data_IF_721845936080
#
_entry.id   IF_721845936080
#
_cell.length_a   1.000
_cell.length_b   1.000
_cell.length_c   1.000
_cell.angle_alpha   90.00
_cell.angle_beta   90.00
_cell.angle_gamma   90.00
#
_symmetry.space_group_name_H-M   'P 1'
#
loop_
_entity.id
_entity.type
_entity.pdbx_description
1 polymer ?
#
# COMPACT_ATOMS: atom_id res chain seq x y z
N UNK A 1 13.05 -20.26 -8.98
CA UNK A 1 13.09 -18.60 -8.57
C UNK A 1 12.27 -18.05 -7.69
N UNK A 2 12.81 -17.78 -6.85
CA UNK A 2 11.66 -16.29 -5.71
C UNK A 2 11.09 -15.16 -6.39
N UNK A 3 9.94 -14.96 -5.70
CA UNK A 3 9.56 -13.50 -6.88
C UNK A 3 10.67 -12.35 -6.41
N UNK A 4 11.13 -12.06 -5.31
CA UNK A 4 12.29 -11.37 -5.13
C UNK A 4 13.23 -11.62 -5.98
N UNK A 5 14.01 -12.47 -6.44
CA UNK A 5 15.25 -12.53 -7.22
C UNK A 5 14.67 -12.07 -8.68
N UNK A 6 13.49 -12.33 -9.24
CA UNK A 6 13.08 -11.91 -10.42
C UNK A 6 13.00 -10.42 -10.44
N UNK A 7 12.37 -9.69 -9.68
CA UNK A 7 12.47 -8.07 -9.41
C UNK A 7 14.18 -8.04 -9.44
N UNK A 8 14.88 -8.04 -8.38
CA UNK A 8 16.60 -7.87 -8.59
C UNK A 8 16.78 -7.90 -9.68
N UNK A 9 16.71 -9.21 -10.51
CA UNK A 9 17.27 -8.75 -12.04
C UNK A 9 16.37 -8.26 -12.90
N UNK A 10 14.77 -7.62 -13.20
CA UNK A 10 14.12 -6.42 -13.79
C UNK A 10 15.29 -5.42 -13.23
N UNK A 11 15.55 -4.46 -12.22
CA UNK A 11 15.75 -3.59 -11.47
C UNK A 11 17.14 -3.55 -12.00
N UNK A 12 17.68 -4.60 -12.18
CA UNK A 12 19.68 -4.45 -12.60
C UNK A 12 19.40 -4.16 -13.97
N UNK A 13 18.64 -5.18 -14.84
CA UNK A 13 18.43 -4.49 -16.12
C UNK A 13 17.76 -2.95 -16.33
N UNK A 14 17.08 -2.98 -15.46
CA UNK A 14 16.15 -1.25 -16.35
C UNK A 14 17.59 0.12 -15.73
N UNK A 15 18.87 -0.36 -15.02
CA UNK A 15 19.65 0.59 -14.29
C UNK A 15 20.56 0.32 -15.55
N UNK A 16 21.18 -0.42 -16.12
CA UNK A 16 21.84 -1.29 -16.66
C UNK A 16 21.98 -0.08 -18.56
N UNK A 17 20.51 -0.54 -18.76
CA UNK A 17 19.69 0.09 -20.12
C UNK A 17 19.62 1.29 -19.78
N UNK A 18 19.08 2.16 -19.16
CA UNK A 18 18.49 3.42 -18.97
C UNK A 18 19.40 3.98 -17.74
N UNK A 19 20.70 3.90 -17.81
CA UNK A 19 21.84 4.67 -16.37
C UNK A 19 21.03 4.32 -14.87
N UNK A 20 21.73 5.31 -14.30
CA UNK A 20 21.12 5.50 -12.98
C UNK A 20 19.64 5.87 -12.68
N UNK A 21 18.94 5.34 -11.78
CA UNK A 21 17.58 5.91 -11.46
C UNK A 21 17.47 6.64 -9.87
N UNK A 22 16.23 7.29 -10.02
CA UNK A 22 16.43 7.62 -8.72
C UNK A 22 15.38 7.04 -7.16
N UNK A 23 16.44 7.06 -6.15
CA UNK A 23 15.38 5.87 -5.37
C UNK A 23 13.74 6.34 -5.31
N UNK A 24 13.17 7.26 -5.56
CA UNK A 24 11.54 7.12 -5.92
C UNK A 24 11.31 6.17 -7.14
N UNK A 25 12.04 5.98 -8.09
CA UNK A 25 12.14 5.10 -8.90
C UNK A 25 11.92 3.62 -8.67
N UNK A 26 13.20 3.55 -8.18
CA UNK A 26 13.48 2.51 -7.70
C UNK A 26 12.58 1.68 -6.37
N UNK A 27 11.84 2.83 -5.63
CA UNK A 27 10.75 2.04 -4.84
C UNK A 27 9.72 1.88 -5.30
N UNK A 28 8.88 3.13 -6.44
CA UNK A 28 8.28 2.39 -7.03
C UNK A 28 8.07 1.05 -7.70
N UNK A 29 9.36 0.51 -8.14
CA UNK A 29 9.22 -1.23 -8.62
C UNK A 29 9.20 -1.41 -7.70
N UNK A 30 9.92 -1.67 -6.23
CA UNK A 30 9.97 -2.58 -4.99
C UNK A 30 8.71 -2.72 -4.95
N UNK A 31 8.03 -1.32 -4.47
CA UNK A 31 6.36 -1.28 -3.94
C UNK A 31 5.29 -1.92 -5.10
N UNK A 32 5.71 -1.46 -6.16
CA UNK A 32 4.35 -1.35 -7.10
C UNK A 32 4.70 -1.84 -8.13
N UNK A 33 5.33 -3.30 -8.82
CA UNK A 33 5.95 -3.98 -10.24
C UNK A 33 4.68 -4.72 -10.21
N UNK A 34 3.98 -4.84 -11.21
CA UNK A 34 2.99 -5.36 -11.50
C UNK A 34 3.08 -6.77 -11.29
N UNK A 35 4.08 -7.52 -10.96
CA UNK A 35 4.56 -8.79 -11.18
C UNK A 35 4.93 -9.59 -9.81
N UNK A 36 5.89 -8.53 -9.36
CA UNK A 36 6.90 -8.95 -8.33
C UNK A 36 6.55 -7.78 -7.02
N UNK A 37 6.47 -6.58 -7.51
CA UNK A 37 5.37 -5.13 -5.99
C UNK A 37 5.59 -6.23 -4.42
N UNK A 38 5.41 -5.86 -3.57
CA UNK A 38 5.58 -5.77 -2.41
C UNK A 38 3.81 -5.72 -2.39
N UNK A 39 3.52 -4.56 -2.77
CA UNK A 39 1.58 -4.80 -2.71
C UNK A 39 1.03 -5.35 -4.09
N UNK A 40 1.74 -5.49 -4.53
CA UNK A 40 0.86 -6.18 -5.72
C UNK A 40 1.36 -7.92 -5.81
N UNK A 41 2.44 -8.58 -5.79
CA UNK A 41 2.63 -9.78 -5.67
C UNK A 41 1.56 -10.80 -4.69
N UNK A 42 0.71 -9.93 -4.06
CA UNK A 42 0.36 -10.97 -3.01
C UNK A 42 0.84 -11.64 -1.72
N UNK A 43 1.93 -10.84 -1.73
CA UNK A 43 3.23 -11.84 -0.68
C UNK A 43 2.66 -10.04 0.75
N UNK A 44 2.27 -9.32 0.52
CA UNK A 44 2.58 -7.98 1.61
C UNK A 44 1.31 -9.06 2.13
N UNK A 45 1.17 -8.97 3.60
CA UNK A 45 0.35 -9.31 4.79
C UNK A 45 0.13 -8.24 5.64
N UNK A 46 -0.80 -7.76 5.92
CA UNK A 46 -0.97 -6.88 6.81
C UNK A 46 -1.78 -7.24 8.13
N UNK A 47 -1.49 -6.92 9.12
CA UNK A 47 -2.02 -7.65 10.39
C UNK A 47 -1.19 -8.08 11.32
N UNK A 48 -1.97 -9.56 12.27
CA UNK A 48 -1.46 -10.39 13.00
C UNK A 48 -0.40 -11.15 12.73
N UNK A 49 -0.57 -11.95 11.29
CA UNK A 49 0.33 -12.39 10.48
C UNK A 49 1.28 -11.84 9.20
N UNK A 50 1.25 -9.93 8.96
CA UNK A 50 1.77 -9.43 8.38
C UNK A 50 2.81 -9.03 8.65
N UNK A 51 3.46 -8.36 8.24
CA UNK A 51 5.00 -7.76 8.16
C UNK A 51 5.07 -6.51 9.31
N UNK A 52 3.74 -5.77 9.15
CA UNK A 52 3.14 -4.54 10.29
C UNK A 52 1.51 -4.74 10.43
N UNK A 53 1.19 -3.87 11.10
CA UNK A 53 0.05 -3.64 11.90
C UNK A 53 -0.27 -2.03 11.49
N UNK A 54 -1.75 -2.09 11.14
CA UNK A 54 -2.33 -0.83 11.16
C UNK A 54 -3.23 -0.60 11.60
N UNK A 55 -3.89 0.91 12.13
CA UNK A 55 -5.12 1.24 12.84
C UNK A 55 -6.04 0.30 13.15
N UNK A 56 -6.85 0.00 11.86
CA UNK A 56 -7.57 -1.14 11.55
C UNK A 56 -7.50 -2.33 11.96
N UNK A 57 -6.07 -2.75 11.99
CA UNK A 57 -6.34 -4.60 12.54
C UNK A 57 -5.76 -4.35 14.27
N UNK A 58 -5.53 -3.13 15.12
CA UNK A 58 -5.47 -3.23 16.48
C UNK A 58 -6.80 -3.34 16.64
N UNK A 59 -7.69 -2.04 16.52
CA UNK A 59 -9.17 -2.35 17.23
C UNK A 59 -10.34 -1.84 16.30
N UNK A 60 -11.60 -2.13 16.01
CA UNK A 60 -12.71 -2.24 15.51
C UNK A 60 -13.04 -0.28 15.89
N UNK A 61 -12.86 -0.31 17.10
CA UNK A 61 -12.70 1.25 17.73
C UNK A 61 -12.48 2.38 16.58
N UNK A 62 -11.09 2.33 15.81
CA UNK A 62 -10.76 2.99 14.89
C UNK A 62 -11.68 3.44 13.32
N UNK A 63 -12.25 2.29 13.16
CA UNK A 63 -12.89 2.40 11.96
C UNK A 63 -14.24 3.23 12.81
N UNK A 64 -14.85 2.28 13.73
CA UNK A 64 -16.27 3.50 14.50
C UNK A 64 -15.78 5.02 14.64
N UNK A 65 -14.50 5.30 15.22
CA UNK A 65 -14.44 6.73 15.28
C UNK A 65 -14.42 7.99 13.90
N UNK A 66 -13.86 6.64 12.78
CA UNK A 66 -13.14 7.80 11.45
C UNK A 66 -14.85 7.15 11.14
N UNK A 67 -15.91 7.11 11.09
CA UNK A 67 -17.62 6.75 10.55
C UNK A 67 -18.19 8.03 11.24
N UNK A 68 -17.74 7.94 12.23
CA UNK A 68 -18.39 8.75 13.25
C UNK A 68 -17.66 10.55 12.63
N UNK A 69 -17.32 10.57 12.16
CA UNK A 69 -15.90 11.67 11.68
C UNK A 69 -16.54 12.44 10.78
N UNK A 70 -16.80 11.07 9.56
CA UNK A 70 -17.46 11.34 8.13
C UNK A 70 -18.66 11.66 8.45
N UNK A 71 -19.79 11.17 9.15
CA UNK A 71 -20.43 11.47 9.55
C UNK A 71 -21.12 12.99 9.83
N UNK A 72 -20.09 13.48 10.77
CA UNK A 72 -20.35 14.67 11.03
C UNK A 72 -19.75 15.60 10.41
N UNK A 73 -18.82 15.55 9.36
CA UNK A 73 -18.87 16.61 8.08
C UNK A 73 -19.73 16.52 7.07
N UNK A 74 -20.36 15.30 6.70
CA UNK A 74 -21.35 15.17 5.74
C UNK A 74 -22.22 16.31 6.49
N UNK A 75 -22.74 16.19 7.60
CA UNK A 75 -23.81 16.93 8.14
C UNK A 75 -23.78 18.59 8.13
N UNK A 76 -22.51 18.95 8.60
CA UNK A 76 -21.53 20.44 7.94
C UNK A 76 -21.86 20.81 6.44
N UNK A 77 -21.39 19.77 5.78
CA UNK A 77 -21.31 20.00 4.17
C UNK A 77 -22.86 19.71 3.61
N UNK A 78 -23.75 19.76 4.16
CA UNK A 78 -25.03 19.73 3.82
C UNK A 78 -25.22 18.37 2.83
N UNK A 79 -24.72 17.25 3.31
CA UNK A 79 -24.81 15.80 2.69
C UNK A 79 -26.24 15.37 3.88
N UNK A 80 -26.58 14.22 2.70
CA UNK A 80 -27.73 13.91 2.93
C UNK A 80 -27.55 12.13 3.50
N UNK A 81 -26.41 12.08 4.35
CA UNK A 81 -26.26 10.53 4.38
C UNK A 81 -27.23 10.10 6.10
N UNK A 82 -28.09 10.04 6.29
CA UNK A 82 -28.91 9.99 7.61
C UNK A 82 -29.78 11.17 7.48
N UNK A 83 -30.44 10.42 6.18
CA UNK A 83 -32.22 11.46 6.37
C UNK A 83 -32.92 9.92 6.30
#
# INVERSE_FOLDING_TARGET
>A
MTHKEDLRQFIISRIREEGPVSFAQFMAWCLYHPEFGYYTSGEAKIGREGDYYTGPCVNPLFGGMIARQLCQMSAILGGILLR
#
